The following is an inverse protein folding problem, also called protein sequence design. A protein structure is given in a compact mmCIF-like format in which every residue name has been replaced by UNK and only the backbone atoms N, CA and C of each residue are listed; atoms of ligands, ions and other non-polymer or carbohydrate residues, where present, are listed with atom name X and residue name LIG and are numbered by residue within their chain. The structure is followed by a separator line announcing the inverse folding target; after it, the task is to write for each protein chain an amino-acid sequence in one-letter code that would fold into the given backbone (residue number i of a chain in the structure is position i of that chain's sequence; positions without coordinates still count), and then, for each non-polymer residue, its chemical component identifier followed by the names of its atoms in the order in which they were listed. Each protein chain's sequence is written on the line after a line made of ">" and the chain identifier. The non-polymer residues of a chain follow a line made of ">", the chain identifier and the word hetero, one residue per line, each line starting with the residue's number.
data_IF_449026205769
#
_entry.id   IF_449026205769
#
_cell.length_a   1.000
_cell.length_b   1.000
_cell.length_c   1.000
_cell.angle_alpha   90.00
_cell.angle_beta   90.00
_cell.angle_gamma   90.00
#
_symmetry.space_group_name_H-M   'P 1'
#
loop_
_entity.id
_entity.type
_entity.pdbx_description
1 polymer ?
#
# COMPACT_ATOMS: atom_id res chain seq x y z
N UNK A 1 -0.97 21.19 -11.03
CA UNK A 1 -0.77 19.90 -10.73
C UNK A 1 -1.59 20.30 -9.38
N UNK A 2 -2.13 19.35 -8.73
CA UNK A 2 -2.77 19.30 -7.25
C UNK A 2 -1.41 19.82 -6.33
N UNK A 3 -1.36 20.48 -5.48
CA UNK A 3 0.15 20.63 -4.52
C UNK A 3 -0.24 19.48 -3.46
N UNK A 4 -1.46 18.86 -3.43
CA UNK A 4 -1.81 17.43 -2.42
C UNK A 4 -0.45 16.37 -2.53
N UNK A 5 -0.50 16.11 -3.48
CA UNK A 5 0.17 15.14 -3.74
C UNK A 5 1.82 15.61 -4.27
N UNK A 6 2.29 16.09 -3.22
CA UNK A 6 3.83 16.51 -3.01
C UNK A 6 3.78 16.93 -1.25
N UNK A 7 3.07 17.23 -0.73
CA UNK A 7 3.18 16.88 0.36
C UNK A 7 3.99 15.41 0.92
N UNK A 8 4.86 15.75 1.76
CA UNK A 8 5.04 14.12 2.52
C UNK A 8 3.84 13.81 3.65
N UNK A 9 3.61 12.00 4.08
CA UNK A 9 2.82 11.58 5.29
C UNK A 9 2.21 12.86 6.34
N UNK A 10 3.56 13.02 6.90
CA UNK A 10 3.44 14.31 7.75
C UNK A 10 2.66 15.21 7.37
N UNK A 11 3.21 16.02 6.40
CA UNK A 11 2.47 17.33 6.22
C UNK A 11 0.65 16.82 6.00
N UNK A 12 0.26 15.77 5.23
CA UNK A 12 -1.18 15.45 5.16
C UNK A 12 -1.72 15.01 6.49
N UNK A 13 -1.25 14.54 7.19
CA UNK A 13 -1.38 14.24 8.66
C UNK A 13 -1.93 15.60 9.65
N UNK A 14 -0.63 16.62 9.45
CA UNK A 14 -1.18 17.68 10.30
C UNK A 14 -2.25 18.53 9.46
N UNK A 15 -2.01 18.31 8.39
CA UNK A 15 -3.08 19.52 7.46
C UNK A 15 -4.28 18.62 7.51
N UNK A 16 -4.86 17.36 7.82
CA UNK A 16 -6.02 16.65 8.44
C UNK A 16 -6.63 16.87 9.78
N UNK A 17 -5.40 16.61 11.00
CA UNK A 17 -5.39 16.94 11.59
C UNK A 17 -6.15 18.99 12.12
N UNK A 18 -5.54 19.76 11.81
CA UNK A 18 -5.94 21.02 11.12
C UNK A 18 -6.83 21.31 10.46
N UNK A 19 -7.42 20.55 9.93
CA UNK A 19 -8.68 20.68 8.87
C UNK A 19 -8.79 21.57 7.79
N UNK A 20 -7.28 21.67 7.18
CA UNK A 20 -7.05 22.77 6.46
C UNK A 20 -7.24 21.40 5.02
N UNK A 21 -7.67 20.49 4.91
CA UNK A 21 -7.42 19.60 3.78
C UNK A 21 -8.49 18.30 4.51
N UNK A 22 -8.87 17.68 3.23
CA UNK A 22 -10.11 16.75 3.97
C UNK A 22 -9.74 15.17 3.62
N UNK A 23 -10.00 14.15 4.09
CA UNK A 23 -9.57 12.85 2.96
C UNK A 23 -9.97 12.74 1.82
N UNK A 24 -11.36 13.35 1.70
CA UNK A 24 -12.00 13.14 0.07
C UNK A 24 -10.82 14.20 -1.01
N UNK A 25 -10.43 15.51 -0.68
CA UNK A 25 -9.57 16.36 -1.78
C UNK A 25 -8.18 15.81 -1.73
N UNK A 26 -7.83 14.56 -0.62
CA UNK A 26 -6.63 13.86 -0.97
C UNK A 26 -6.63 12.59 -1.97
N UNK A 27 -7.84 12.02 -1.42
CA UNK A 27 -8.10 11.00 -2.36
C UNK A 27 -8.43 11.56 -4.23
N UNK A 28 -9.07 12.94 -4.42
CA UNK A 28 -9.54 13.11 -5.22
C UNK A 28 -7.88 13.76 -5.91
N UNK A 29 -7.26 14.25 -5.09
CA UNK A 29 -5.92 14.58 -5.83
C UNK A 29 -4.65 13.35 -6.22
N UNK A 30 -5.06 12.15 -5.96
CA UNK A 30 -4.45 11.27 -6.14
C UNK A 30 -5.31 10.74 -7.02
N UNK A 31 -6.54 10.18 -7.10
CA UNK A 31 -7.25 10.04 -8.75
C UNK A 31 -7.21 10.83 -9.61
N UNK A 32 -7.63 12.11 -9.72
CA UNK A 32 -6.74 12.87 -10.68
C UNK A 32 -5.85 12.51 -11.46
N UNK A 33 -4.33 12.05 -10.37
CA UNK A 33 -3.05 11.67 -10.90
C UNK A 33 -3.18 9.96 -11.57
N UNK A 34 -4.01 9.07 -11.28
CA UNK A 34 -4.33 7.99 -11.86
C UNK A 34 -5.43 7.79 -12.68
N UNK A 35 -6.05 8.83 -13.63
CA UNK A 35 -6.60 9.31 -14.86
C UNK A 35 -5.71 9.49 -15.27
N UNK A 36 -4.71 10.09 -15.17
CA UNK A 36 -3.85 10.60 -16.06
C UNK A 36 -2.64 9.83 -16.45
N UNK A 37 -2.21 8.85 -15.72
CA UNK A 37 -0.76 7.82 -16.21
C UNK A 37 -1.32 6.47 -15.69
N UNK A 38 -2.41 5.91 -15.32
CA UNK A 38 -2.57 4.78 -15.18
C UNK A 38 -2.76 3.79 -16.37
N UNK A 39 -3.40 4.45 -17.48
CA UNK A 39 -3.50 3.75 -18.66
C UNK A 39 -2.48 3.07 -19.46
N UNK A 40 -0.75 4.36 -19.05
CA UNK A 40 0.50 4.07 -19.88
C UNK A 40 1.08 3.23 -18.93
N UNK A 41 0.99 3.18 -17.55
CA UNK A 41 2.03 2.68 -16.35
C UNK A 41 1.35 1.63 -16.44
N UNK A 42 0.15 0.57 -15.71
CA UNK A 42 -0.79 -0.04 -15.57
C UNK A 42 -0.23 -1.12 -14.38
N UNK A 43 -0.22 0.45 -13.54
CA UNK A 43 0.35 0.03 -11.97
C UNK A 43 -1.05 -0.71 -11.20
N UNK A 44 -2.22 -0.63 -11.28
CA UNK A 44 -3.15 -0.98 -10.52
C UNK A 44 -3.74 -2.67 -11.32
N UNK A 45 -3.82 -3.39 -10.13
CA UNK A 45 -4.40 -4.60 -10.58
C UNK A 45 -6.38 -4.50 -10.29
N UNK A 46 -6.54 -3.81 -9.37
CA UNK A 46 -7.86 -3.11 -9.46
C UNK A 46 -8.10 -1.69 -8.17
N UNK A 47 -8.56 -1.01 -8.89
CA UNK A 47 -8.92 0.02 -9.10
C UNK A 47 -10.21 0.87 -8.69
N UNK A 48 -11.10 1.17 -8.13
CA UNK A 48 -12.27 1.66 -7.94
C UNK A 48 -12.31 2.83 -7.29
N UNK A 49 -12.80 4.00 -8.02
CA UNK A 49 -12.86 5.32 -7.66
C UNK A 49 -13.84 6.04 -7.06
N UNK A 50 -14.87 5.15 -7.00
CA UNK A 50 -16.25 5.35 -6.50
C UNK A 50 -16.00 4.74 -5.01
N UNK A 51 -15.54 3.33 -4.62
CA UNK A 51 -15.12 2.97 -3.55
C UNK A 51 -14.10 3.53 -2.90
N UNK A 52 -13.14 4.06 -3.45
CA UNK A 52 -12.28 4.97 -2.60
C UNK A 52 -12.62 6.38 -2.46
N UNK A 53 -13.65 6.95 -2.81
CA UNK A 53 -14.31 7.95 -2.28
C UNK A 53 -15.13 7.90 -1.59
N UNK A 54 -16.01 6.21 -1.72
CA UNK A 54 -16.88 6.37 -0.04
C UNK A 54 -16.10 6.04 0.84
N UNK A 55 -14.79 5.10 1.52
CA UNK A 55 -14.37 5.55 2.20
C UNK A 55 -13.72 6.81 2.67
N UNK A 56 -13.17 7.91 1.73
CA UNK A 56 -12.47 8.85 2.04
C UNK A 56 -13.24 10.08 3.10
N UNK A 57 -14.91 9.94 2.13
CA UNK A 57 -16.40 10.13 3.18
C UNK A 57 -16.14 10.09 4.59
N UNK A 58 -16.37 8.54 4.39
CA UNK A 58 -16.32 8.33 5.86
C UNK A 58 -15.41 8.28 6.79
N UNK A 59 -14.37 8.75 6.78
CA UNK A 59 -13.11 8.61 7.36
C UNK A 59 -13.42 10.28 7.82
N UNK A 60 -14.18 10.91 7.09
CA UNK A 60 -13.79 12.80 7.01
C UNK A 60 -15.10 12.94 8.15
N UNK A 61 -16.42 11.85 7.92
CA UNK A 61 -17.30 11.75 8.42
C UNK A 61 -17.05 10.90 10.58
N UNK A 62 -16.04 10.38 10.07
CA UNK A 62 -15.75 9.79 11.43
C UNK A 62 -14.99 11.14 12.26
N UNK A 63 -14.21 11.76 11.56
CA UNK A 63 -13.53 12.67 12.15
C UNK A 63 -14.37 13.64 12.56
N UNK A 64 -15.39 14.41 11.74
CA UNK A 64 -16.73 15.29 12.55
C UNK A 64 -17.17 14.76 13.40
N UNK A 65 -17.19 13.41 13.82
CA UNK A 65 -17.96 12.77 15.34
C UNK A 65 -17.34 13.46 16.04
N UNK A 66 -15.92 14.03 16.44
CA UNK A 66 -15.06 14.24 17.66
C UNK A 66 -14.17 13.14 18.38
N UNK A 67 -14.59 11.75 17.61
CA UNK A 67 -14.07 10.51 17.88
C UNK A 67 -12.35 10.39 17.72
N UNK A 68 -11.61 10.02 18.84
CA UNK A 68 -9.89 10.00 18.40
C UNK A 68 -10.11 9.55 17.22
N UNK A 69 -9.18 9.81 16.18
CA UNK A 69 -8.39 9.59 15.03
C UNK A 69 -7.28 8.98 15.43
N UNK A 70 -7.01 7.80 14.35
CA UNK A 70 -5.84 6.94 14.46
C UNK A 70 -4.84 8.08 13.82
N UNK A 71 -3.51 7.43 13.74
CA UNK A 71 -2.16 8.00 13.33
C UNK A 71 -2.13 8.51 11.73
N UNK A 72 -2.81 7.41 11.28
CA UNK A 72 -2.88 7.57 9.64
C UNK A 72 -4.02 8.25 9.04
N UNK A 73 -5.17 8.79 10.17
CA UNK A 73 -6.09 8.92 9.78
C UNK A 73 -6.22 9.28 8.19
N UNK A 74 -7.02 9.03 7.50
CA UNK A 74 -7.49 9.47 6.33
C UNK A 74 -6.30 9.80 4.97
N UNK A 75 -4.97 8.91 5.33
CA UNK A 75 -3.97 8.72 4.92
C UNK A 75 -3.98 7.17 3.43
N UNK A 76 -4.27 7.65 2.48
CA UNK A 76 -4.70 6.27 1.33
C UNK A 76 -3.25 5.68 1.03
N UNK A 77 -3.61 4.58 1.62
CA UNK A 77 -2.43 3.31 1.20
C UNK A 77 -3.09 2.28 -0.25
N UNK A 78 -1.93 1.94 -0.83
CA UNK A 78 -1.99 0.89 -2.01
C UNK A 78 -1.54 0.31 -1.41
N UNK A 79 -2.47 -1.20 -1.66
CA UNK A 79 -1.59 -2.27 -1.33
C UNK A 79 -1.67 -3.82 -2.54
N UNK A 80 -0.29 -4.35 -2.24
CA UNK A 80 -0.20 -5.28 -3.52
C UNK A 80 -1.06 -6.50 -3.62
N UNK A 81 -1.22 -6.68 -4.67
CA UNK A 81 -2.42 -7.85 -5.16
C UNK A 81 -2.13 -9.21 -4.66
N UNK A 82 -1.35 -9.39 -3.33
CA UNK A 82 -1.52 -10.80 -3.28
C UNK A 82 -1.95 -10.68 -1.65
N UNK A 83 -2.35 -9.50 -0.87
CA UNK A 83 -2.53 -9.22 0.64
C UNK A 83 -3.80 -9.65 0.41
N UNK A 84 -4.83 -10.03 1.24
CA UNK A 84 -5.99 -10.52 1.03
C UNK A 84 -7.01 -9.47 1.99
N UNK A 85 -7.76 -8.37 0.68
CA UNK A 85 -9.02 -7.70 1.40
C UNK A 85 -10.63 -8.02 0.79
N UNK A 86 -11.19 -7.67 2.38
CA UNK A 86 -12.82 -8.15 2.18
C UNK A 86 -13.56 -7.66 0.76
N UNK A 87 -12.91 -6.47 0.61
CA UNK A 87 -13.54 -5.03 -0.78
C UNK A 87 -12.68 -5.29 -1.85
N UNK A 88 -11.85 -5.94 -1.89
CA UNK A 88 -11.58 -5.89 -3.05
C UNK A 88 -11.26 -7.35 -4.09
N UNK A 89 -10.98 -7.69 -5.01
CA UNK A 89 -10.39 -8.73 -5.27
C UNK A 89 -8.99 -8.92 -4.98
N UNK A 90 -8.71 -10.15 -4.65
CA UNK A 90 -6.56 -10.57 -4.62
C UNK A 90 -6.50 -12.01 -5.95
N UNK A 91 -6.28 -11.28 -7.29
CA UNK A 91 -6.22 -12.23 -7.84
C UNK A 91 -4.48 -12.81 -7.65
N UNK A 92 -3.28 -12.33 -7.48
CA UNK A 92 -2.04 -12.78 -7.21
C UNK A 92 -1.80 -12.34 -9.09
N UNK A 93 -2.17 -11.43 -9.77
CA UNK A 93 -1.26 -11.23 -10.67
C UNK A 93 -1.91 -12.72 -12.07
N UNK A 94 -2.54 -13.24 -11.50
CA UNK A 94 -3.00 -14.86 -12.40
C UNK A 94 -4.19 -14.94 -12.90
N UNK A 95 -4.33 -15.33 -14.41
CA UNK A 95 -5.50 -15.98 -14.55
C UNK A 95 -7.15 -16.59 -14.04
N UNK A 96 -6.20 -17.32 -13.36
CA UNK A 96 -6.56 -18.83 -12.36
C UNK A 96 -7.46 -17.89 -11.23
N UNK A 97 -6.96 -16.96 -11.01
CA UNK A 97 -7.68 -16.20 -10.04
C UNK A 97 -8.80 -14.95 -9.73
N UNK A 98 -9.28 -14.88 -11.28
CA UNK A 98 -9.41 -14.08 -11.75
C UNK A 98 -10.79 -13.56 -10.66
N UNK A 99 -11.20 -13.11 -9.79
CA UNK A 99 -12.61 -12.59 -9.62
C UNK A 99 -12.37 -13.23 -8.12
N UNK A 100 -11.21 -13.46 -7.75
CA UNK A 100 -11.27 -13.98 -6.29
C UNK A 100 -10.98 -13.24 -5.41
N UNK A 101 -11.92 -13.39 -4.38
CA UNK A 101 -11.89 -12.32 -3.05
C UNK A 101 -11.26 -13.27 -1.79
N UNK A 102 -10.83 -12.48 -0.85
CA UNK A 102 -10.59 -13.50 0.76
C UNK A 102 -12.28 -13.31 1.50
N UNK A 103 -12.18 -14.16 2.17
CA UNK A 103 -13.36 -14.01 2.93
C UNK A 103 -13.10 -13.27 4.30
N UNK A 104 -12.21 -12.94 4.66
CA UNK A 104 -11.22 -11.88 5.38
C UNK A 104 -9.97 -10.68 5.17
N UNK A 105 -9.80 -9.74 5.78
CA UNK A 105 -8.78 -8.90 5.55
C UNK A 105 -7.81 -10.03 6.01
N UNK A 106 -6.27 -9.56 5.24
CA UNK A 106 -5.08 -9.89 5.39
C UNK A 106 -5.02 -8.91 7.22
N UNK A 107 -3.99 -9.39 8.23
CA UNK A 107 -3.96 -8.64 9.29
C UNK A 107 -3.05 -7.40 8.88
N UNK A 108 -2.38 -7.08 8.24
CA UNK A 108 -1.47 -5.95 7.85
C UNK A 108 -3.11 -5.13 7.41
N UNK A 109 -4.04 -5.73 6.71
CA UNK A 109 -5.32 -4.55 6.52
C UNK A 109 -5.91 -4.12 7.80
N UNK A 110 -6.27 -5.00 8.49
CA UNK A 110 -6.43 -4.57 9.75
C UNK A 110 -6.24 -3.40 10.42
N UNK A 111 -5.36 -3.75 10.46
CA UNK A 111 -4.33 -2.94 10.98
C UNK A 111 -3.95 -1.34 10.53
N UNK A 112 -4.28 -1.34 9.30
CA UNK A 112 -4.14 -0.04 8.66
C UNK A 112 -5.45 0.81 8.59
N UNK A 113 -6.56 -0.21 8.66
CA UNK A 113 -7.79 0.58 8.69
C UNK A 113 -8.22 0.66 10.08
N UNK A 114 -7.41 0.38 11.00
CA UNK A 114 -7.61 0.64 12.63
C UNK A 114 -7.03 1.75 12.97
N UNK A 115 -5.59 2.14 11.96
CA UNK A 115 -4.71 3.17 12.55
C UNK A 115 -5.40 4.34 12.04
N UNK A 116 -6.31 4.12 11.07
CA UNK A 116 -7.07 5.35 10.50
C UNK A 116 -7.06 5.48 8.84
N UNK A 117 -6.28 4.28 7.93
CA UNK A 117 -5.79 4.83 6.88
C UNK A 117 -6.14 4.12 5.45
N UNK A 118 -7.08 4.88 4.96
CA UNK A 118 -7.46 4.38 3.57
C UNK A 118 -6.93 3.23 3.03
N UNK A 119 -7.62 2.10 2.88
CA UNK A 119 -7.00 1.00 1.49
C UNK A 119 -7.38 1.54 0.12
N UNK A 120 -6.82 2.07 -0.68
CA UNK A 120 -7.45 2.71 -1.89
C UNK A 120 -7.33 1.70 -3.06
N UNK A 121 -6.97 1.12 -3.46
CA UNK A 121 -6.86 -0.19 -4.15
C UNK A 121 -5.58 -1.20 -3.81
N UNK A 122 -5.50 -2.56 -5.21
CA UNK A 122 -4.26 -3.21 -5.48
C UNK A 122 -3.95 -3.21 -6.16
N UNK A 123 -2.29 -2.89 -6.17
CA UNK A 123 -1.09 -2.74 -7.29
C UNK A 123 -0.97 -4.06 -7.88
N UNK A 124 -0.23 -3.76 -8.79
CA UNK A 124 0.10 -4.71 -10.05
C UNK A 124 1.14 -5.49 -9.60
N UNK A 125 1.07 -7.29 -9.42
CA UNK A 125 2.38 -7.72 -8.67
C UNK A 125 2.80 -8.84 -10.13
N UNK A 126 3.82 -8.99 -10.11
CA UNK A 126 4.37 -10.60 -11.07
C UNK A 126 3.15 -11.21 -10.87
N UNK A 127 3.43 -12.63 -11.95
CA UNK A 127 2.42 -13.61 -11.24
C UNK A 127 2.57 -14.50 -10.31
N UNK A 128 2.06 -14.87 -9.16
CA UNK A 128 1.74 -15.42 -8.05
C UNK A 128 3.25 -15.14 -7.55
N UNK A 129 3.71 -13.81 -7.32
CA UNK A 129 4.90 -12.78 -7.12
C UNK A 129 6.06 -13.69 -7.41
N UNK A 130 5.96 -14.26 -7.98
CA UNK A 130 7.27 -15.33 -9.05
C UNK A 130 8.34 -14.55 -9.70
N UNK A 131 8.12 -14.79 -11.14
CA UNK A 131 8.93 -13.99 -12.09
C UNK A 131 8.66 -13.78 -13.42
N UNK A 132 7.37 -14.34 -13.43
CA UNK A 132 6.68 -13.66 -14.99
C UNK A 132 6.67 -12.06 -15.09
N UNK A 133 7.02 -11.49 -15.51
CA UNK A 133 6.78 -10.11 -15.44
C UNK A 133 4.79 -8.94 -15.66
N UNK A 134 5.04 -8.24 -14.57
CA UNK A 134 3.72 -7.84 -14.91
C UNK A 134 3.25 -7.17 -15.83
N UNK A 135 2.34 -6.46 -16.56
CA UNK A 135 2.35 -5.18 -17.74
C UNK A 135 2.90 -4.08 -17.38
N UNK A 136 2.89 -3.92 -15.94
CA UNK A 136 3.22 -2.62 -15.36
C UNK A 136 4.98 -1.89 -15.97
N UNK A 137 4.91 -0.48 -16.05
CA UNK A 137 6.04 -0.17 -17.10
C UNK A 137 6.66 0.80 -15.63
N UNK A 138 7.83 0.69 -16.20
CA UNK A 138 8.69 2.04 -15.35
C UNK A 138 8.08 3.16 -15.80
N UNK A 139 7.87 4.06 -14.02
CA UNK A 139 7.18 5.45 -15.04
C UNK A 139 7.65 6.50 -15.41
N UNK A 140 10.08 6.28 -15.33
CA UNK A 140 10.62 6.61 -15.85
C UNK A 140 10.70 6.41 -17.17
N UNK A 141 10.68 5.50 -17.44
CA UNK A 141 11.01 4.74 -19.25
C UNK A 141 10.08 3.89 -19.26
N UNK A 142 9.03 3.99 -19.80
CA UNK A 142 7.83 3.12 -20.29
C UNK A 142 8.33 1.99 -21.57
N UNK A 143 9.66 2.12 -21.67
CA UNK A 143 10.07 0.87 -22.48
C UNK A 143 10.11 -0.41 -21.58
N UNK A 144 10.90 -0.20 -20.33
CA UNK A 144 11.14 -0.85 -19.38
C UNK A 144 10.19 -1.62 -17.89
N UNK A 145 10.87 -2.33 -17.36
CA UNK A 145 10.43 -3.49 -15.96
C UNK A 145 10.35 -1.90 -14.82
N UNK A 146 9.49 -1.75 -14.33
CA UNK A 146 9.80 -1.18 -13.14
C UNK A 146 10.38 -2.38 -11.86
N UNK A 147 10.44 -3.35 -12.11
CA UNK A 147 10.67 -4.54 -11.34
C UNK A 147 10.04 -5.44 -10.62
N UNK A 148 10.09 -6.26 -10.22
CA UNK A 148 9.27 -7.13 -9.22
C UNK A 148 9.79 -7.90 -7.90
N UNK A 149 8.55 -8.54 -7.45
CA UNK A 149 7.33 -8.51 -7.68
C UNK A 149 6.31 -7.55 -7.23
N UNK A 150 7.09 -6.84 -6.50
CA UNK A 150 5.85 -5.52 -6.00
C UNK A 150 5.85 -4.64 -7.14
N UNK A 151 5.55 -4.55 -8.29
CA UNK A 151 5.71 -3.98 -9.69
C UNK A 151 4.84 -2.49 -9.67
N UNK A 152 3.81 -2.63 -9.05
CA UNK A 152 2.60 -1.54 -9.23
C UNK A 152 2.68 -0.94 -8.03
N UNK A 153 3.67 -1.56 -6.95
CA UNK A 153 3.62 -0.68 -5.57
C UNK A 153 4.91 0.16 -5.55
N UNK A 154 6.34 0.06 -6.18
CA UNK A 154 6.78 0.75 -6.49
C UNK A 154 6.28 1.91 -7.51
N UNK A 155 5.79 1.37 -8.73
CA UNK A 155 5.11 2.18 -9.24
C UNK A 155 4.40 3.24 -9.31
N UNK A 156 3.03 3.21 -8.48
CA UNK A 156 2.24 3.78 -7.29
C UNK A 156 2.89 4.99 -7.15
N UNK A 157 3.90 4.84 -6.16
CA UNK A 157 4.62 6.00 -5.51
C UNK A 157 5.49 6.63 -6.28
N UNK A 158 6.45 6.11 -7.80
CA UNK A 158 7.64 7.04 -8.48
C UNK A 158 6.21 7.96 -9.40
N UNK A 159 5.20 7.20 -9.56
CA UNK A 159 4.19 7.60 -10.22
C UNK A 159 3.40 9.03 -9.81
N UNK A 160 3.46 9.10 -8.56
CA UNK A 160 2.84 9.94 -7.89
C UNK A 160 1.40 9.77 -7.66
N UNK A 161 1.04 8.22 -7.76
CA UNK A 161 -0.67 8.33 -8.03
C UNK A 161 -0.88 7.34 -6.18
N UNK A 162 0.07 7.12 -5.60
CA UNK A 162 -0.25 7.00 -4.25
C UNK A 162 0.96 7.36 -3.17
N UNK A 163 0.47 7.68 -2.00
CA UNK A 163 1.88 8.25 -0.81
C UNK A 163 2.30 7.13 -0.29
N UNK A 164 1.82 6.10 -0.58
CA UNK A 164 2.24 5.26 0.70
C UNK A 164 2.08 3.53 -0.13
N UNK A 165 2.46 2.91 -0.28
CA UNK A 165 2.10 1.17 -0.53
C UNK A 165 2.86 0.19 0.45
N UNK A 166 1.61 -0.73 0.06
CA UNK A 166 2.27 -2.17 0.72
C UNK A 166 2.83 -3.37 -0.41
N UNK A 167 3.63 -3.81 -0.14
CA UNK A 167 4.44 -4.69 -0.71
C UNK A 167 5.25 -6.45 -0.14
N UNK A 168 5.64 -6.91 -0.77
CA UNK A 168 6.16 -7.78 -0.04
C UNK A 168 7.02 -8.72 -0.69
N UNK A 169 8.39 -9.32 -0.32
CA UNK A 169 9.71 -9.29 -0.83
C UNK A 169 9.95 -11.21 -0.45
N UNK A 170 10.23 -11.69 -0.96
CA UNK A 170 11.18 -13.75 -0.58
C UNK A 170 12.30 -13.59 -1.13
N UNK A 171 12.85 -12.76 -2.03
CA UNK A 171 13.90 -12.60 -2.54
C UNK A 171 14.72 -11.04 -3.02
N UNK A 172 13.82 -10.64 -3.55
CA UNK A 172 14.28 -8.90 -3.77
C UNK A 172 13.25 -8.04 -4.25
N UNK A 173 11.93 -8.59 -3.93
CA UNK A 173 10.86 -7.95 -4.50
C UNK A 173 10.35 -6.79 -3.55
N UNK A 174 11.06 -6.33 -2.66
CA UNK A 174 11.02 -5.10 -2.37
C UNK A 174 12.00 -3.96 -2.81
N UNK A 175 13.02 -4.01 -2.67
CA UNK A 175 14.55 -3.53 -3.01
C UNK A 175 14.84 -3.15 -4.40
N UNK A 176 14.18 -4.28 -4.96
CA UNK A 176 14.89 -4.49 -6.69
C UNK A 176 13.69 -2.95 -7.22
N UNK A 177 12.36 -3.60 -7.24
CA UNK A 177 11.50 -2.71 -7.39
C UNK A 177 11.19 -0.66 -7.16
N UNK A 178 11.80 -1.01 -5.62
CA UNK A 178 12.03 0.82 -5.16
C UNK A 178 13.32 1.11 -5.80
N UNK A 179 14.36 0.51 -6.46
CA UNK A 179 15.72 1.11 -6.86
C UNK A 179 15.40 0.53 -8.33
N UNK A 180 14.48 0.37 -9.24
CA UNK A 180 14.61 0.30 -10.54
C UNK A 180 13.68 2.09 -10.69
N UNK A 181 12.34 1.96 -9.90
CA UNK A 181 11.49 3.11 -10.06
C UNK A 181 12.04 4.59 -8.70
N UNK A 182 13.23 4.64 -8.11
CA UNK A 182 14.09 5.83 -7.64
C UNK A 182 12.95 6.17 -6.21
N UNK A 183 12.26 5.00 -5.37
CA UNK A 183 11.32 5.28 -4.41
C UNK A 183 12.13 4.65 -3.18
N UNK A 184 11.90 5.09 -2.03
CA UNK A 184 12.30 4.34 -0.78
C UNK A 184 11.79 3.26 -0.87
N UNK A 185 12.04 1.46 -0.05
CA UNK A 185 11.17 0.45 -0.20
C UNK A 185 12.10 0.06 1.08
N UNK A 186 11.05 -0.70 2.23
CA UNK A 186 12.08 -0.74 3.56
C UNK A 186 11.50 -2.15 3.38
N UNK A 187 11.99 -3.22 3.84
CA UNK A 187 11.58 -4.68 4.04
C UNK A 187 12.15 -4.56 5.71
N UNK A 188 11.37 -4.67 6.34
CA UNK A 188 11.80 -5.24 7.94
C UNK A 188 12.37 -6.27 8.45
N UNK A 189 12.84 -6.47 9.36
CA UNK A 189 13.76 -7.92 9.57
C UNK A 189 12.41 -9.07 9.87
N UNK A 190 13.22 -10.32 9.58
CA UNK A 190 12.19 -11.47 9.31
C UNK A 190 10.71 -11.55 11.07
N UNK A 191 9.36 -11.21 10.79
CA UNK A 191 8.84 -11.58 12.03
C UNK A 191 8.49 -10.27 12.71
N UNK A 192 8.76 -9.04 11.81
CA UNK A 192 8.27 -7.93 12.40
C UNK A 192 6.66 -7.17 11.94
N UNK A 193 6.36 -7.55 10.51
CA UNK A 193 4.83 -7.44 10.23
C UNK A 193 4.38 -8.70 10.10
N UNK A 194 3.49 -9.04 10.02
CA UNK A 194 2.58 -10.35 9.72
C UNK A 194 2.36 -10.86 8.45
N UNK A 195 2.30 -11.54 8.06
CA UNK A 195 2.22 -12.45 6.61
C UNK A 195 0.78 -12.59 6.82
N UNK A 196 0.15 -12.96 7.67
CA UNK A 196 -0.79 -13.87 7.75
C UNK A 196 -2.02 -12.88 6.68
N UNK A 197 -2.83 -13.82 5.97
CA UNK A 197 -3.77 -13.00 4.91
C UNK A 197 -2.87 -12.82 3.60
N UNK A 198 -1.74 -13.33 3.80
CA UNK A 198 -1.04 -12.70 2.52
C UNK A 198 -0.62 -14.13 1.75
N UNK A 199 -0.70 -14.24 0.34
CA UNK A 199 -0.23 -15.26 -0.22
C UNK A 199 1.19 -15.40 0.18
N UNK A 200 1.39 -16.62 0.42
CA UNK A 200 2.97 -17.08 0.64
C UNK A 200 3.13 -18.27 0.22
N UNK A 201 4.79 -17.45 -0.84
CA UNK A 201 5.65 -18.59 -1.54
C UNK A 201 6.95 -18.75 -0.98
N UNK A 202 7.29 -18.69 0.53
CA UNK A 202 8.28 -19.36 1.25
C UNK A 202 8.12 -18.92 2.47
N UNK A 203 7.71 -20.30 3.58
CA UNK A 203 7.63 -20.11 4.94
C UNK A 203 8.90 -18.96 5.79
N UNK A 204 10.00 -19.35 4.98
CA UNK A 204 11.33 -18.68 5.86
C UNK A 204 11.98 -17.68 5.02
N UNK A 205 11.41 -17.14 4.15
CA UNK A 205 11.37 -15.62 3.57
C UNK A 205 10.99 -14.75 3.44
N UNK A 206 9.69 -15.28 3.11
CA UNK A 206 8.79 -14.01 2.87
C UNK A 206 8.27 -13.22 3.94
N UNK A 207 8.78 -11.64 3.51
CA UNK A 207 8.48 -10.38 4.43
C UNK A 207 6.97 -9.75 3.37
N UNK A 208 6.44 -9.18 4.41
CA UNK A 208 5.89 -7.71 4.07
C UNK A 208 6.48 -6.27 4.20
N UNK A 209 6.15 -5.33 3.34
CA UNK A 209 7.04 -4.38 3.65
C UNK A 209 6.41 -3.28 2.99
N UNK A 210 6.92 -2.37 2.82
CA UNK A 210 6.88 -0.71 2.42
C UNK A 210 6.96 0.41 1.80
N UNK A 211 6.71 1.12 0.57
CA UNK A 211 7.16 1.65 -0.13
C UNK A 211 6.49 3.04 0.69
N UNK A 212 7.28 4.22 -0.32
CA UNK A 212 7.30 5.50 0.45
C UNK A 212 7.94 6.38 -0.51
N UNK A 213 8.00 8.23 -0.35
CA UNK A 213 8.85 9.07 -0.70
C UNK A 213 9.79 9.10 -0.52
N UNK A 214 9.82 9.11 1.14
CA UNK A 214 11.35 9.42 1.91
C UNK A 214 11.56 8.24 2.75
N UNK A 215 11.88 8.55 3.35
CA UNK A 215 12.14 7.37 4.83
C UNK A 215 11.30 7.54 5.79
N UNK A 216 10.53 9.38 6.14
CA UNK A 216 10.52 9.32 7.04
C UNK A 216 8.56 9.32 7.05
N UNK A 217 8.17 9.17 5.60
CA UNK A 217 7.14 8.92 4.97
C UNK A 217 6.81 7.30 5.37
N UNK A 218 7.93 6.66 5.49
CA UNK A 218 7.70 5.00 5.65
C UNK A 218 7.68 4.75 7.23
N UNK A 219 8.10 5.54 8.07
CA UNK A 219 8.52 5.37 9.22
C UNK A 219 7.08 5.66 9.72
N UNK A 220 6.64 6.32 9.30
CA UNK A 220 4.98 6.22 10.01
C UNK A 220 4.04 5.31 9.80
N UNK A 221 4.16 4.89 8.79
CA UNK A 221 3.48 3.53 8.21
C UNK A 221 3.70 2.41 9.28
N UNK A 222 5.33 2.22 9.02
CA UNK A 222 5.88 1.06 9.68
C UNK A 222 5.42 0.56 11.26
N UNK A 223 5.35 1.97 12.52
CA UNK A 223 5.22 2.28 13.27
C UNK A 223 3.39 1.43 13.60
N UNK A 224 2.92 1.80 12.87
CA UNK A 224 1.18 0.74 12.83
C UNK A 224 1.10 -0.62 12.29
N UNK A 225 2.70 -1.31 11.78
CA UNK A 225 1.96 -2.88 10.96
C UNK A 225 3.31 -3.51 11.85
N UNK A 226 4.15 -3.37 12.92
CA UNK A 226 4.71 -3.69 13.60
C UNK A 226 3.98 -4.19 14.59
N UNK A 227 3.36 -5.05 14.76
CA UNK A 227 2.48 -5.94 15.88
C UNK A 227 2.72 -7.69 15.74
N UNK A 228 2.84 -8.52 16.99
CA UNK A 228 2.64 -9.68 17.40
C UNK A 228 1.11 -10.12 16.59
N UNK A 229 1.15 -11.22 15.86
CA UNK A 229 0.11 -11.86 15.18
C UNK A 229 0.20 -13.33 15.87
N UNK A 230 -1.04 -13.81 16.43
CA UNK A 230 -1.23 -15.34 16.55
C UNK A 230 -1.14 -16.57 15.67
N UNK A 231 -1.93 -15.63 14.76
CA UNK A 231 -1.74 -16.35 13.43
C UNK A 231 -0.64 -16.68 12.37
N UNK A 232 0.28 -15.56 12.58
CA UNK A 232 1.60 -15.83 12.01
C UNK A 232 2.47 -16.22 12.97
N UNK A 233 3.01 -17.50 13.33
CA UNK A 233 3.61 -17.79 14.35
C UNK A 233 5.49 -17.12 14.02
N UNK A 234 5.70 -16.84 12.85
CA UNK A 234 6.79 -16.12 12.85
C UNK A 234 6.71 -14.70 13.08
N UNK A 235 5.90 -14.05 13.89
CA UNK A 235 5.60 -12.71 14.23
C UNK A 235 6.40 -12.67 15.37
N UNK A 236 7.40 -12.23 16.05
CA UNK A 236 7.96 -11.46 17.22
C UNK A 236 7.59 -10.29 18.33
N UNK A 237 7.61 -10.83 19.49
CA UNK A 237 7.12 -9.60 20.23
C UNK A 237 8.43 -8.45 20.23
N UNK A 238 8.20 -7.37 19.42
CA UNK A 238 9.09 -6.11 19.24
C UNK A 238 8.79 -5.41 20.68
N UNK A 239 9.52 -5.35 21.74
CA UNK A 239 9.35 -4.44 23.04
C UNK A 239 10.18 -3.46 22.69
N UNK A 240 9.21 -2.05 22.63
CA UNK A 240 9.77 -0.79 22.03
C UNK A 240 10.01 0.27 23.62
N UNK A 241 11.11 -0.71 24.45
CA UNK A 241 11.51 -0.03 26.10
C UNK A 241 13.12 0.20 25.28
N UNK A 242 13.31 1.60 24.55
CA UNK A 242 13.58 2.79 24.78
C UNK A 242 13.20 3.57 23.95
#
# INVERSE_FOLDING_TARGET
>A
MNEIINFSVQELIDKISNSQVTSVEICEAYIERINKFEKDINAWAFFDKELLLEKAKESDAYKKSGKPTGPLHGIPVAVKDIVGTLDMPTECGTPIRKGKSYSQNAEIVDLLTSSGAIVMGKTATTELAYLNPSKTKNPHDYSRTPGGSSSGSAAVIASYMAPLSIGSQTGGSIIRPASYCGVVGYKPSFGLISRNGALKTSEKLDHLGVFGKSVEDIAYLVKELIKKDSHDPATVYYSSSN
#
